data_IF_211925278881
#
_entry.id   IF_211925278881
#
_cell.length_a   1.000
_cell.length_b   1.000
_cell.length_c   1.000
_cell.angle_alpha   90.00
_cell.angle_beta   90.00
_cell.angle_gamma   90.00
#
_symmetry.space_group_name_H-M   'P 1'
#
loop_
_entity.id
_entity.type
_entity.pdbx_description
1 polymer ?
#
# COMPACT_ATOMS: atom_id res chain seq x y z
N UNK A 1 -12.13 12.69 -3.27
CA UNK A 1 -13.32 13.08 -3.87
C UNK A 1 -13.77 13.09 -5.34
N UNK A 2 -13.34 12.81 -6.05
CA UNK A 2 -13.83 11.98 -7.32
C UNK A 2 -14.80 10.65 -6.96
N UNK A 3 -13.64 9.58 -6.55
CA UNK A 3 -14.09 8.47 -6.00
C UNK A 3 -16.05 8.50 -4.77
N UNK A 4 -15.91 9.31 -4.21
CA UNK A 4 -17.22 9.56 -2.85
C UNK A 4 -17.68 9.94 -4.25
N UNK A 5 -17.82 10.66 -5.29
CA UNK A 5 -18.94 11.22 -5.91
C UNK A 5 -19.64 10.07 -6.81
N UNK A 6 -18.89 9.44 -7.73
CA UNK A 6 -18.79 8.41 -8.48
C UNK A 6 -19.76 7.22 -7.68
N UNK A 7 -19.04 6.69 -6.49
CA UNK A 7 -19.66 6.16 -5.82
C UNK A 7 -21.05 6.07 -5.28
N UNK A 8 -21.60 7.44 -5.02
CA UNK A 8 -22.79 7.89 -4.71
C UNK A 8 -23.54 8.41 -6.08
N UNK A 9 -23.36 7.87 -7.17
CA UNK A 9 -24.26 8.35 -8.29
C UNK A 9 -24.34 6.66 -9.41
N UNK A 10 -25.35 6.22 -9.48
CA UNK A 10 -25.35 4.82 -9.87
C UNK A 10 -25.14 5.14 -11.60
N UNK A 11 -25.68 6.18 -11.97
CA UNK A 11 -25.35 6.56 -13.58
C UNK A 11 -23.97 6.66 -13.70
N UNK A 12 -23.25 7.48 -12.98
CA UNK A 12 -21.65 7.41 -13.43
C UNK A 12 -21.33 6.41 -13.18
N UNK A 13 -21.40 5.44 -11.93
CA UNK A 13 -21.06 4.71 -11.59
C UNK A 13 -21.05 3.17 -12.68
N UNK A 14 -22.05 3.18 -13.51
CA UNK A 14 -22.87 2.01 -14.28
C UNK A 14 -22.01 2.82 -15.54
N UNK A 15 -21.39 3.93 -15.87
CA UNK A 15 -20.64 4.61 -16.76
C UNK A 15 -19.61 4.29 -17.17
N UNK A 16 -18.96 4.61 -15.62
CA UNK A 16 -17.62 3.91 -15.19
C UNK A 16 -17.30 2.52 -15.44
N UNK A 17 -18.14 1.57 -15.32
CA UNK A 17 -18.11 0.03 -15.44
C UNK A 17 -18.30 -0.28 -16.98
N UNK A 18 -18.93 0.53 -17.48
CA UNK A 18 -18.89 0.19 -18.96
C UNK A 18 -17.32 0.84 -20.05
N UNK A 19 -17.14 2.14 -19.83
CA UNK A 19 -15.68 1.85 -19.93
C UNK A 19 -14.73 1.29 -19.96
N UNK A 20 -14.84 0.84 -18.80
CA UNK A 20 -13.39 -0.18 -18.04
C UNK A 20 -13.37 -1.47 -18.48
N UNK A 21 -14.91 -1.79 -18.23
CA UNK A 21 -15.60 -3.22 -19.63
C UNK A 21 -14.77 -3.20 -21.17
N UNK A 22 -15.09 -1.67 -21.59
CA UNK A 22 -14.73 -1.35 -22.91
C UNK A 22 -13.52 -1.67 -23.21
N UNK A 23 -12.24 -1.01 -22.19
CA UNK A 23 -10.72 -0.91 -22.09
C UNK A 23 -10.01 -2.31 -21.70
N UNK A 24 -10.68 -3.19 -21.12
CA UNK A 24 -10.71 -4.59 -20.29
C UNK A 24 -9.55 -4.58 -18.97
N UNK A 25 -10.08 -3.76 -18.46
CA UNK A 25 -9.72 -3.51 -17.18
C UNK A 25 -10.10 -4.49 -15.83
N UNK A 26 -9.71 -4.77 -15.29
CA UNK A 26 -9.55 -5.97 -14.32
C UNK A 26 -10.80 -5.36 -13.22
N UNK A 27 -10.83 -4.04 -12.87
CA UNK A 27 -11.61 -3.22 -12.26
C UNK A 27 -12.41 -2.80 -12.63
N UNK A 28 -13.70 -3.12 -12.58
CA UNK A 28 -15.01 -2.05 -12.62
C UNK A 28 -15.37 -0.68 -12.40
N UNK A 29 -15.28 -0.44 -10.77
CA UNK A 29 -15.43 0.78 -9.85
C UNK A 29 -14.61 1.00 -9.86
N UNK A 30 -14.88 2.33 -9.07
CA UNK A 30 -13.50 3.26 -8.29
C UNK A 30 -13.47 2.84 -6.71
N UNK A 31 -12.60 2.32 -6.51
CA UNK A 31 -12.17 2.10 -4.48
C UNK A 31 -12.91 3.64 -3.87
N UNK A 32 -14.24 3.19 -2.71
CA UNK A 32 -14.54 4.20 -1.85
C UNK A 32 -13.43 4.53 -0.77
N UNK A 33 -13.24 5.93 -0.52
CA UNK A 33 -11.80 6.31 0.31
C UNK A 33 -13.25 6.28 1.06
N UNK A 34 -12.61 5.57 2.67
CA UNK A 34 -13.44 5.43 4.08
C UNK A 34 -12.13 6.29 5.19
N UNK A 35 -12.89 7.75 5.38
CA UNK A 35 -12.37 8.55 6.26
C UNK A 35 -11.51 8.15 7.16
N UNK A 36 -11.95 6.73 7.95
CA UNK A 36 -11.40 6.10 9.57
C UNK A 36 -10.47 5.09 9.05
N UNK A 37 -10.21 4.58 7.69
CA UNK A 37 -9.06 3.84 7.59
C UNK A 37 -8.41 3.95 6.37
N UNK A 38 -6.72 4.71 6.75
CA UNK A 38 -5.98 5.26 5.95
C UNK A 38 -5.35 4.52 4.86
N UNK A 39 -5.52 3.06 5.13
CA UNK A 39 -4.94 2.66 4.10
C UNK A 39 -5.93 2.32 2.93
N UNK A 40 -7.66 3.15 3.04
CA UNK A 40 -8.05 2.60 1.46
C UNK A 40 -7.85 4.23 1.14
N UNK A 41 -7.11 5.27 1.17
CA UNK A 41 -6.43 6.30 0.55
C UNK A 41 -5.45 5.79 -0.62
N UNK A 42 -4.11 4.41 -0.11
CA UNK A 42 -3.21 3.76 -0.76
C UNK A 42 -4.30 3.10 -2.18
N UNK A 43 -5.28 2.52 -2.21
CA UNK A 43 -6.24 1.45 -2.41
C UNK A 43 -7.15 2.38 -3.67
N UNK A 44 -7.20 3.54 -3.17
CA UNK A 44 -8.10 4.73 -3.69
C UNK A 44 -6.59 4.96 -5.05
N UNK A 45 -5.72 5.23 -4.74
CA UNK A 45 -4.30 5.79 -5.89
C UNK A 45 -3.91 4.97 -6.94
N UNK A 46 -3.45 3.16 -6.42
CA UNK A 46 -3.87 2.22 -6.87
C UNK A 46 -4.80 1.83 -7.90
N UNK A 47 -5.92 1.67 -7.51
CA UNK A 47 -7.20 1.81 -8.77
C UNK A 47 -7.31 3.33 -9.52
N UNK A 48 -6.69 4.73 -9.36
CA UNK A 48 -7.34 5.64 -9.71
C UNK A 48 -5.77 5.65 -10.92
N UNK A 49 -4.75 5.02 -10.81
CA UNK A 49 -3.85 5.23 -11.82
C UNK A 49 -4.12 3.83 -13.15
N UNK A 50 -4.46 2.62 -12.20
CA UNK A 50 -5.21 1.76 -12.99
C UNK A 50 -6.08 2.00 -14.14
N UNK A 51 -7.05 2.96 -13.80
CA UNK A 51 -8.10 3.82 -14.40
C UNK A 51 -7.57 4.63 -14.91
N UNK A 52 -6.58 4.70 -15.20
CA UNK A 52 -6.36 7.13 -15.71
C UNK A 52 -7.20 7.14 -16.79
N UNK A 53 -7.11 6.34 -17.98
CA UNK A 53 -7.55 7.23 -19.27
C UNK A 53 -9.14 6.67 -19.05
N UNK A 54 -9.62 5.65 -18.65
CA UNK A 54 -11.41 5.46 -18.24
C UNK A 54 -11.56 6.61 -17.43
N UNK A 55 -10.85 7.03 -16.14
CA UNK A 55 -11.04 8.46 -15.87
C UNK A 55 -10.96 9.52 -16.43
N UNK A 56 -9.97 10.25 -17.32
CA UNK A 56 -10.12 11.06 -18.25
C UNK A 56 -11.39 10.89 -19.63
N UNK A 57 -11.56 9.86 -19.79
CA UNK A 57 -12.96 9.90 -20.66
C UNK A 57 -14.17 10.41 -20.03
N UNK A 58 -14.44 9.51 -18.53
CA UNK A 58 -15.53 9.85 -17.85
C UNK A 58 -15.84 11.13 -17.64
N UNK A 59 -14.45 12.07 -16.60
CA UNK A 59 -14.19 13.37 -16.50
C UNK A 59 -14.68 14.59 -17.21
N UNK A 60 -14.52 14.00 -18.84
CA UNK A 60 -14.61 14.39 -19.95
C UNK A 60 -16.08 14.75 -20.81
N UNK A 61 -16.90 13.66 -20.55
CA UNK A 61 -18.47 13.42 -20.83
C UNK A 61 -19.36 14.67 -20.73
N UNK A 62 -19.62 14.77 -21.49
CA UNK A 62 -20.86 16.30 -21.86
C UNK A 62 -21.87 16.17 -21.09
N UNK A 63 -22.27 14.53 -20.88
CA UNK A 63 -23.57 14.45 -19.76
C UNK A 63 -23.55 14.61 -18.57
N UNK A 64 -22.19 14.19 -17.57
CA UNK A 64 -21.87 14.65 -16.34
C UNK A 64 -21.37 15.89 -16.38
N UNK A 65 -21.04 16.80 -17.36
CA UNK A 65 -20.92 18.29 -17.54
C UNK A 65 -21.72 19.78 -17.41
N UNK A 66 -23.09 18.92 -17.08
CA UNK A 66 -24.13 20.11 -17.44
C UNK A 66 -24.10 21.14 -16.01
N UNK A 67 -24.91 22.59 -16.21
CA UNK A 67 -24.40 23.39 -15.23
C UNK A 67 -24.98 22.89 -14.01
N UNK A 68 -25.98 22.13 -13.89
CA UNK A 68 -26.56 21.43 -12.70
C UNK A 68 -26.62 20.26 -12.22
N UNK A 69 -25.47 19.32 -13.45
CA UNK A 69 -25.26 17.91 -13.25
C UNK A 69 -23.61 17.69 -12.10
N UNK A 70 -23.33 17.03 -12.07
CA UNK A 70 -21.67 16.44 -11.65
C UNK A 70 -21.11 17.40 -11.90
N UNK A 71 -20.68 17.67 -12.72
CA UNK A 71 -19.36 18.73 -13.04
C UNK A 71 -17.91 17.80 -13.03
N UNK A 72 -18.03 16.70 -13.63
CA UNK A 72 -16.93 15.90 -13.48
C UNK A 72 -15.61 16.49 -13.85
N UNK A 73 -15.52 17.57 -14.75
CA UNK A 73 -14.54 17.83 -15.73
C UNK A 73 -13.28 18.38 -15.03
N UNK A 74 -13.80 19.15 -13.30
CA UNK A 74 -13.32 20.07 -12.52
C UNK A 74 -11.75 18.72 -11.53
N UNK A 75 -12.49 17.24 -11.98
CA UNK A 75 -11.74 16.35 -11.12
C UNK A 75 -10.92 15.82 -12.22
N UNK A 76 -10.61 16.40 -13.22
CA UNK A 76 -9.25 15.72 -14.39
C UNK A 76 -8.12 16.30 -14.10
N UNK A 77 -7.47 15.11 -13.84
CA UNK A 77 -5.63 15.37 -13.88
C UNK A 77 -4.82 15.56 -14.71
N UNK A 78 -4.32 16.70 -14.77
CA UNK A 78 -3.18 17.24 -15.70
C UNK A 78 -2.39 15.74 -15.39
N UNK A 79 -1.12 15.84 -16.04
CA UNK A 79 0.31 14.51 -16.34
C UNK A 79 0.91 14.86 -15.08
N UNK A 80 1.40 16.19 -14.89
CA UNK A 80 2.36 16.59 -13.76
C UNK A 80 0.85 15.68 -12.38
N UNK A 81 0.27 16.40 -12.38
CA UNK A 81 -1.17 15.72 -11.16
C UNK A 81 -0.79 13.72 -11.30
N UNK A 82 -1.02 13.50 -12.23
CA UNK A 82 -0.76 12.25 -12.43
C UNK A 82 0.29 11.37 -12.13
N UNK A 83 1.72 12.51 -11.88
CA UNK A 83 3.09 12.04 -11.85
C UNK A 83 2.31 12.02 -10.56
N UNK A 84 2.52 12.94 -9.52
CA UNK A 84 2.15 13.31 -8.16
C UNK A 84 1.23 11.97 -7.40
N UNK A 85 0.07 11.58 -8.22
CA UNK A 85 -0.60 10.37 -7.67
C UNK A 85 0.24 9.16 -7.95
N UNK A 86 0.94 9.16 -8.69
CA UNK A 86 2.27 8.02 -9.02
C UNK A 86 3.28 8.03 -7.82
N UNK A 87 3.87 8.74 -7.52
CA UNK A 87 4.47 9.22 -6.54
C UNK A 87 4.26 9.13 -5.04
N UNK A 88 3.03 9.44 -4.66
CA UNK A 88 2.17 9.35 -3.95
C UNK A 88 1.90 8.02 -3.69
N UNK A 89 1.48 7.19 -4.35
CA UNK A 89 1.56 5.97 -4.41
C UNK A 89 2.10 5.10 -3.93
N UNK A 90 3.09 5.03 -4.62
CA UNK A 90 4.77 4.08 -4.47
C UNK A 90 5.23 4.79 -3.17
N UNK A 91 4.75 6.20 -2.52
CA UNK A 91 5.48 6.05 -0.83
C UNK A 91 4.72 5.18 0.20
N UNK A 92 3.44 5.30 -0.01
CA UNK A 92 2.79 4.72 0.56
C UNK A 92 2.15 3.44 0.64
N UNK A 93 2.74 3.01 -0.36
CA UNK A 93 2.43 1.44 -0.76
C UNK A 93 3.19 0.40 0.75
N UNK A 94 3.90 0.91 0.70
CA UNK A 94 4.97 0.26 1.73
C UNK A 94 4.56 -0.21 3.02
N UNK A 95 3.61 1.09 3.15
CA UNK A 95 3.37 1.40 4.88
C UNK A 95 1.61 0.57 4.71
N UNK A 96 0.81 0.35 3.76
CA UNK A 96 -0.57 -0.72 3.88
C UNK A 96 -0.04 -1.74 3.54
N UNK A 97 0.82 -2.50 2.78
CA UNK A 97 1.49 -4.01 2.87
C UNK A 97 1.92 -4.11 4.24
N UNK A 98 2.81 -3.45 5.57
CA UNK A 98 2.91 -3.52 6.62
C UNK A 98 2.03 -3.68 7.36
N UNK A 99 1.45 -2.62 7.50
CA UNK A 99 -0.11 -2.54 8.08
C UNK A 99 -1.25 -3.87 7.86
N UNK A 100 -1.25 -4.52 6.92
CA UNK A 100 -2.06 -5.50 6.43
C UNK A 100 -1.29 -6.29 6.72
N UNK A 101 0.20 -6.44 6.80
CA UNK A 101 0.67 -8.12 7.42
C UNK A 101 0.44 -8.43 8.53
N UNK A 102 1.05 -7.23 9.19
CA UNK A 102 0.92 -6.72 10.96
C UNK A 102 -1.03 -7.15 11.27
N UNK A 103 -1.37 -6.85 10.95
CA UNK A 103 -3.40 -6.49 11.37
C UNK A 103 -4.06 -8.05 10.94
N UNK A 104 -3.59 -8.53 9.52
CA UNK A 104 -4.20 -9.67 9.34
C UNK A 104 -3.64 -11.12 10.23
N UNK A 105 -2.87 -11.12 10.92
CA UNK A 105 -2.03 -12.23 11.60
C UNK A 105 -2.65 -12.56 12.52
N UNK A 106 -3.19 -13.90 12.94
CA UNK A 106 -3.67 -14.42 13.98
C UNK A 106 -2.47 -14.45 15.42
N UNK A 107 -1.32 -14.52 14.81
CA UNK A 107 -0.24 -14.78 15.56
C UNK A 107 0.51 -13.48 15.98
N UNK A 108 0.81 -13.48 17.25
CA UNK A 108 1.45 -12.37 17.93
C UNK A 108 2.96 -11.49 16.85
N UNK A 109 2.99 -10.92 16.08
CA UNK A 109 3.90 -10.82 15.02
C UNK A 109 4.75 -9.31 15.96
N UNK A 110 4.91 -9.45 17.25
CA UNK A 110 5.32 -8.37 18.06
C UNK A 110 7.19 -7.81 17.71
N UNK A 111 7.89 -9.59 17.76
CA UNK A 111 8.95 -9.45 16.86
C UNK A 111 9.15 -8.94 15.05
N UNK A 112 8.48 -9.08 13.93
CA UNK A 112 8.19 -8.45 12.99
C UNK A 112 7.74 -6.61 13.21
N UNK A 113 7.52 -6.22 14.12
CA UNK A 113 7.42 -4.72 13.72
C UNK A 113 8.89 -4.00 13.77
N UNK A 114 9.80 -4.36 14.23
CA UNK A 114 11.28 -3.69 14.22
C UNK A 114 12.06 -4.16 12.80
N UNK A 115 11.73 -5.04 12.52
CA UNK A 115 11.78 -5.48 10.63
C UNK A 115 11.05 -4.35 9.66
N UNK A 116 9.60 -4.10 10.05
CA UNK A 116 8.92 -3.40 8.96
C UNK A 116 9.57 -2.12 9.62
N UNK A 117 9.51 -1.35 10.96
CA UNK A 117 10.03 -0.30 10.82
C UNK A 117 11.26 0.17 10.32
N UNK A 118 12.26 -0.93 10.18
CA UNK A 118 13.76 -0.72 9.59
C UNK A 118 13.39 -0.46 7.45
N UNK A 119 12.45 -0.95 7.33
CA UNK A 119 12.32 -1.17 6.11
C UNK A 119 11.57 0.32 5.58
N UNK A 120 10.42 0.83 6.34
CA UNK A 120 9.96 1.53 6.41
C UNK A 120 11.11 3.02 6.48
N UNK A 121 11.71 2.73 7.08
CA UNK A 121 12.48 3.85 7.42
C UNK A 121 13.38 4.33 5.99
N UNK A 122 14.17 2.99 5.90
CA UNK A 122 14.68 2.94 4.78
C UNK A 122 14.32 3.81 3.48
N UNK A 123 13.02 2.91 3.25
CA UNK A 123 11.88 4.01 2.69
C UNK A 123 11.91 5.32 2.39
N UNK A 124 11.09 5.59 3.59
CA UNK A 124 10.95 7.45 3.57
C UNK A 124 12.34 8.39 3.38
N UNK A 125 13.61 7.63 3.92
CA UNK A 125 14.14 8.25 4.04
C UNK A 125 15.42 8.25 1.92
N UNK A 126 15.35 6.97 1.45
CA UNK A 126 15.35 7.37 -0.26
C UNK A 126 14.13 8.29 -0.48
N UNK A 127 12.88 8.28 -0.21
CA UNK A 127 11.92 9.35 -0.74
C UNK A 127 12.77 10.88 -0.62
N UNK A 128 12.61 11.05 0.72
CA UNK A 128 13.40 12.42 1.17
C UNK A 128 14.79 12.40 0.42
N UNK A 129 14.88 11.98 -0.07
CA UNK A 129 16.69 12.55 -0.74
C UNK A 129 16.54 12.07 -2.44
N UNK A 130 15.43 11.80 -2.87
CA UNK A 130 15.20 11.89 -4.40
C UNK A 130 14.79 12.85 -4.64
N UNK A 131 15.75 13.90 -5.19
CA UNK A 131 15.64 15.25 -6.01
C UNK A 131 14.62 15.23 -6.90
N UNK A 132 14.37 14.11 -7.62
CA UNK A 132 13.79 13.79 -8.71
C UNK A 132 11.59 14.06 -8.86
N UNK A 133 11.67 13.85 -7.56
CA UNK A 133 10.46 13.86 -6.67
C UNK A 133 9.65 14.81 -6.53
N UNK A 134 8.23 15.36 -6.30
CA UNK A 134 7.98 16.59 -6.25
C UNK A 134 8.24 16.53 -5.06
N UNK A 135 8.55 18.26 -4.72
CA UNK A 135 8.65 18.50 -3.09
C UNK A 135 8.08 18.57 -2.25
N UNK A 136 6.77 18.16 -2.26
CA UNK A 136 5.72 17.81 -1.55
C UNK A 136 5.73 16.43 -0.99
N UNK A 137 6.17 15.66 -1.62
CA UNK A 137 6.47 14.05 -1.92
C UNK A 137 7.24 13.90 -0.68
N UNK A 138 8.55 14.40 -1.09
CA UNK A 138 9.88 14.52 -0.43
C UNK A 138 9.70 14.91 1.00
N UNK A 139 8.69 16.33 1.28
CA UNK A 139 8.24 16.79 2.09
C UNK A 139 7.46 15.69 3.05
N UNK A 140 6.71 14.96 2.48
CA UNK A 140 5.82 13.77 2.94
C UNK A 140 6.71 13.02 4.28
N UNK A 141 7.89 12.47 2.91
CA UNK A 141 8.82 11.44 3.46
C UNK A 141 9.30 11.71 4.41
N UNK A 142 9.90 12.99 4.76
CA UNK A 142 10.78 13.27 5.72
C UNK A 142 9.73 13.88 7.20
N UNK A 143 8.28 14.00 6.95
CA UNK A 143 7.48 13.89 8.33
C UNK A 143 6.83 12.75 8.24
N UNK A 144 6.87 11.55 7.58
CA UNK A 144 6.96 9.89 7.64
C UNK A 144 8.11 9.88 8.96
N UNK A 145 9.35 9.98 8.14
CA UNK A 145 10.52 10.06 9.22
C UNK A 145 10.58 9.98 10.19
N UNK A 146 10.35 11.30 10.19
CA UNK A 146 10.16 11.67 12.30
C UNK A 146 8.72 11.58 12.84
N UNK A 147 7.76 10.77 12.24
CA UNK A 147 6.99 10.10 12.99
C UNK A 147 7.74 8.13 13.17
N UNK A 148 8.33 8.35 12.13
CA UNK A 148 8.75 6.62 12.70
C UNK A 148 9.89 6.35 13.64
N UNK A 149 10.52 7.99 13.59
CA UNK A 149 11.51 7.81 14.98
C UNK A 149 10.74 7.49 16.16
N UNK A 150 9.88 8.53 16.66
CA UNK A 150 8.94 8.66 17.80
C UNK A 150 8.67 6.94 17.50
N UNK A 151 8.14 6.77 16.78
CA UNK A 151 7.45 4.78 17.32
C UNK A 151 8.56 4.14 17.47
N UNK A 152 9.82 4.04 16.63
CA UNK A 152 10.84 2.94 17.01
C UNK A 152 11.55 3.59 18.40
N UNK A 153 11.52 4.87 19.12
CA UNK A 153 12.16 5.09 20.94
C UNK A 153 10.86 4.43 21.83
N UNK A 154 9.66 4.62 21.02
CA UNK A 154 8.58 4.32 22.04
C UNK A 154 8.63 2.03 21.90
N UNK A 155 8.95 1.97 20.96
CA UNK A 155 9.55 0.36 20.75
C UNK A 155 10.89 -0.24 21.33
N UNK A 156 11.57 0.61 21.36
CA UNK A 156 12.71 0.38 21.92
C UNK A 156 12.90 0.79 23.54
N UNK A 157 12.34 1.44 24.32
CA UNK A 157 11.71 1.39 25.58
C UNK A 157 10.99 0.53 26.38
N UNK A 158 10.19 -0.22 25.45
CA UNK A 158 8.91 -1.41 25.42
C UNK A 158 10.02 -2.41 25.50
N UNK A 159 9.65 -3.33 26.89
CA UNK A 159 10.49 -4.33 26.96
C UNK A 159 10.45 -5.63 26.36
N UNK A 160 8.52 -5.45 26.32
CA UNK A 160 8.34 -6.34 25.37
C UNK A 160 9.00 -6.61 23.98
N UNK A 161 8.99 -5.63 22.99
CA UNK A 161 9.74 -5.82 21.92
C UNK A 161 11.33 -6.25 22.31
N UNK A 162 11.66 -5.81 22.93
CA UNK A 162 13.14 -6.52 23.11
C UNK A 162 13.40 -7.99 23.58
N UNK A 163 12.30 -8.37 24.47
CA UNK A 163 12.46 -9.53 24.67
C UNK A 163 11.79 -10.85 23.42
N UNK A 164 10.99 -10.01 22.75
CA UNK A 164 10.52 -10.99 21.55
C UNK A 164 11.72 -10.95 20.84
N UNK A 165 11.91 -9.93 20.33
CA UNK A 165 13.54 -9.89 19.84
C UNK A 165 14.54 -10.87 19.81
N UNK A 166 14.82 -11.09 21.23
CA UNK A 166 16.25 -11.89 21.85
C UNK A 166 15.25 -13.41 22.05
N UNK A 167 13.89 -13.44 21.69
CA UNK A 167 13.45 -14.56 21.82
C UNK A 167 13.37 -15.80 20.79
N UNK A 168 13.46 -14.70 19.51
CA UNK A 168 13.28 -14.81 17.92
C UNK A 168 14.48 -15.88 17.63
N UNK A 169 15.48 -15.07 17.79
CA UNK A 169 16.90 -15.50 17.52
C UNK A 169 17.12 -16.65 17.95
N UNK A 170 16.29 -16.82 18.89
CA UNK A 170 16.89 -18.38 19.85
C UNK A 170 15.72 -19.43 19.38
N UNK A 171 14.39 -19.15 18.33
CA UNK A 171 13.30 -20.22 17.82
C UNK A 171 14.14 -20.42 16.66
N UNK A 172 15.10 -19.55 15.77
CA UNK A 172 15.16 -19.58 14.39
C UNK A 172 16.50 -20.60 14.89
N UNK A 173 17.45 -20.43 15.79
CA UNK A 173 18.11 -21.26 16.21
C UNK A 173 17.46 -23.13 16.53
N UNK A 174 16.28 -23.17 17.03
CA UNK A 174 15.93 -24.34 17.37
C UNK A 174 15.47 -25.05 16.05
N UNK A 175 14.67 -24.23 15.33
CA UNK A 175 14.48 -24.95 14.13
C UNK A 175 15.22 -25.36 13.13
N UNK A 176 16.52 -25.06 13.21
CA UNK A 176 17.90 -25.35 12.54
C UNK A 176 18.31 -26.93 13.09
N UNK A 177 18.06 -27.32 14.05
CA UNK A 177 18.39 -28.42 15.39
C UNK A 177 17.64 -29.61 15.36
N UNK A 178 16.52 -29.82 15.39
CA UNK A 178 15.25 -30.59 15.03
C UNK A 178 14.84 -31.07 13.81
N UNK A 179 15.95 -31.47 13.14
CA UNK A 179 15.43 -32.82 11.95
C UNK A 179 16.95 -33.39 11.78
N UNK A 180 16.39 -35.05 12.24
CA UNK A 180 17.92 -35.80 11.60
C UNK A 180 16.24 -37.27 11.91
N UNK A 181 15.92 -37.25 10.75
CA UNK A 181 15.05 -38.45 10.16
C UNK A 181 15.17 -38.56 8.40
N UNK A 182 16.75 -38.26 8.02
CA UNK A 182 16.98 -39.18 6.51
C UNK A 182 18.03 -40.53 6.63
N UNK A 183 17.19 -41.71 7.09
CA UNK A 183 18.25 -42.91 7.04
C UNK A 183 17.83 -42.98 5.58
N UNK A 184 19.76 -42.76 5.25
CA UNK A 184 19.58 -43.61 3.85
C UNK A 184 19.90 -45.16 3.84
N UNK A 185 18.95 -45.47 2.86
CA UNK A 185 18.84 -47.43 3.03
C UNK A 185 20.34 -47.55 2.50
N UNK A 186 21.49 -48.45 3.16
CA UNK A 186 22.28 -48.97 2.49
C UNK A 186 22.08 -50.39 1.58
N UNK A 187 21.86 -49.94 0.06
CA UNK A 187 21.91 -51.20 -0.37
C UNK A 187 23.20 -51.57 -1.39
N UNK A 188 23.96 -52.24 -0.83
CA UNK A 188 25.39 -52.92 -0.86
C UNK A 188 25.06 -54.50 -1.38
N UNK A 189 25.54 -55.18 -2.41
CA UNK A 189 25.34 -56.85 -2.29
C UNK A 189 26.45 -57.29 -2.19
N UNK A 190 27.02 -58.73 -2.09
CA UNK A 190 27.81 -59.18 -2.11
C UNK A 190 29.26 -60.06 -2.18
N UNK A 191 29.58 -60.08 -1.82
CA UNK A 191 30.03 -61.55 -3.00
C UNK A 191 29.81 -63.01 -1.66
#
# INVERSE_FOLDING_TARGET
KLSVKVWHNPVIREELSKLAGGADLNASVLVRSVKTRWNTVTHVLERALEMQDVLDTLCNMAQFNRRTGARLRRFNLSEDEWKLVDELYRLLDPFSFATNQISSSSRALVHEVIPYMDLLTEHVDRFAADDSLAPSVRAAAKRGRVILDKYYQLTDETFIYRVAMGKSTLVLAHDHFTDPMYIIPNCSSSP
#
